data_IF_284890618578
#
_entry.id   IF_284890618578
#
_cell.length_a   1.000
_cell.length_b   1.000
_cell.length_c   1.000
_cell.angle_alpha   90.00
_cell.angle_beta   90.00
_cell.angle_gamma   90.00
#
_symmetry.space_group_name_H-M   'P 1'
#
loop_
_entity.id
_entity.type
_entity.pdbx_description
1 polymer ?
#
# COMPACT_ATOMS: atom_id res chain seq x y z
N UNK A 1 -8.75 9.86 -11.85
CA UNK A 1 -9.19 9.19 -10.02
C UNK A 1 -8.15 9.60 -8.98
N UNK A 2 -8.38 9.28 -7.80
CA UNK A 2 -7.22 9.62 -6.96
C UNK A 2 -6.89 8.09 -6.25
N UNK A 3 -5.42 8.64 -6.11
CA UNK A 3 -4.18 7.07 -5.23
C UNK A 3 -5.22 6.71 -4.33
N UNK A 4 -5.64 7.13 -3.61
CA UNK A 4 -6.40 6.56 -2.17
C UNK A 4 -7.81 5.54 -2.86
N UNK A 5 -8.46 6.03 -3.65
CA UNK A 5 -9.81 5.32 -4.40
C UNK A 5 -9.48 4.39 -5.18
N UNK A 6 -8.10 4.29 -5.49
CA UNK A 6 -7.29 3.45 -6.39
C UNK A 6 -6.81 2.13 -5.77
N UNK A 7 -6.42 2.34 -4.52
CA UNK A 7 -5.87 1.42 -3.42
C UNK A 7 -6.94 0.94 -2.98
N UNK A 8 -7.61 1.50 -2.49
CA UNK A 8 -8.97 1.08 -1.97
C UNK A 8 -9.82 -0.05 -3.29
N UNK A 9 -10.29 0.07 -3.96
CA UNK A 9 -10.46 -0.44 -5.34
C UNK A 9 -9.77 -1.96 -5.31
N UNK A 10 -8.33 -1.75 -5.23
CA UNK A 10 -7.54 -2.65 -5.64
C UNK A 10 -7.50 -3.46 -4.68
N UNK A 11 -7.35 -3.55 -3.40
CA UNK A 11 -7.64 -4.33 -2.13
C UNK A 11 -9.04 -4.59 -1.86
N UNK A 12 -10.04 -3.84 -2.99
CA UNK A 12 -11.40 -4.44 -2.68
C UNK A 12 -12.02 -6.09 -2.58
N UNK A 13 -12.67 -6.55 -1.49
CA UNK A 13 -12.75 -7.65 -1.38
C UNK A 13 -12.04 -8.89 -0.95
N UNK A 14 -10.78 -8.47 -0.56
CA UNK A 14 -9.78 -9.11 0.20
C UNK A 14 -10.05 -10.07 1.48
N UNK A 15 -10.65 -9.97 2.22
CA UNK A 15 -11.42 -10.72 3.19
C UNK A 15 -11.24 -10.42 4.09
N UNK A 16 -10.35 -8.96 4.73
CA UNK A 16 -10.12 -8.32 5.68
C UNK A 16 -10.47 -6.72 5.89
N UNK A 17 -10.39 -5.89 6.87
CA UNK A 17 -10.20 -4.64 7.00
C UNK A 17 -9.31 -3.80 6.07
N UNK A 18 -9.62 -3.22 5.24
CA UNK A 18 -8.88 -2.35 4.56
C UNK A 18 -8.99 -0.83 5.41
N UNK A 19 -8.08 0.26 6.20
CA UNK A 19 -8.44 1.47 6.24
C UNK A 19 -7.07 2.49 5.59
N UNK A 20 -7.29 3.62 6.13
CA UNK A 20 -6.75 4.64 5.78
C UNK A 20 -5.65 5.23 6.62
N UNK A 21 -4.69 5.11 7.39
CA UNK A 21 -3.38 5.43 8.12
C UNK A 21 -3.94 4.88 9.64
N UNK A 22 -5.36 4.94 10.04
CA UNK A 22 -5.20 4.34 11.37
C UNK A 22 -6.48 3.48 11.30
N UNK A 23 -6.37 2.00 12.37
CA UNK A 23 -7.15 1.42 13.01
C UNK A 23 -7.72 1.38 14.16
N UNK A 24 -8.79 1.12 14.51
CA UNK A 24 -9.70 1.31 16.29
C UNK A 24 -10.45 0.02 15.88
N UNK A 25 -10.51 -0.44 15.12
CA UNK A 25 -11.58 -2.45 15.33
C UNK A 25 -10.61 -2.83 16.39
N UNK A 26 -11.07 -4.11 16.73
CA UNK A 26 -10.42 -5.03 17.60
C UNK A 26 -9.83 -6.43 16.62
N UNK A 27 -10.17 -6.47 15.35
CA UNK A 27 -9.68 -7.71 14.90
C UNK A 27 -8.14 -7.93 14.74
N UNK A 28 -8.23 -8.94 15.00
CA UNK A 28 -6.71 -9.67 14.98
C UNK A 28 -6.13 -9.93 13.56
N UNK A 29 -6.56 -9.01 12.45
CA UNK A 29 -6.21 -9.29 11.23
C UNK A 29 -6.69 -8.34 10.36
N UNK A 30 -5.99 -6.97 9.72
CA UNK A 30 -6.26 -5.98 8.78
C UNK A 30 -5.10 -5.35 8.08
N UNK A 31 -5.53 -4.55 7.16
CA UNK A 31 -4.66 -3.75 6.68
C UNK A 31 -4.87 -2.42 6.76
N UNK A 32 -3.73 -1.88 7.13
CA UNK A 32 -3.67 0.15 6.72
C UNK A 32 -2.79 0.05 5.82
N UNK A 33 -3.57 1.01 4.85
CA UNK A 33 -2.78 2.16 3.61
C UNK A 33 -2.25 3.27 4.33
N UNK A 34 -1.13 3.82 3.33
CA UNK A 34 -0.64 5.83 3.45
C UNK A 34 -0.31 5.63 2.02
N UNK A 35 -0.57 6.87 2.03
CA UNK A 35 -0.19 7.55 0.56
C UNK A 35 0.74 8.07 1.09
N UNK A 36 1.62 8.80 -0.08
CA UNK A 36 2.47 10.09 0.12
C UNK A 36 3.37 10.16 -1.48
N UNK A 37 3.75 11.13 -1.51
CA UNK A 37 4.39 11.77 -2.70
C UNK A 37 5.84 11.96 -2.89
N UNK A 38 6.65 12.20 -3.46
CA UNK A 38 7.67 12.48 -3.21
C UNK A 38 8.48 13.12 -4.71
N UNK A 39 7.58 14.54 -4.27
CA UNK A 39 8.17 15.57 -5.29
C UNK A 39 9.55 15.98 -5.66
N UNK A 40 9.99 15.17 -6.14
CA UNK A 40 11.52 15.45 -6.90
C UNK A 40 11.39 16.98 -7.23
N UNK A 41 11.81 18.01 -6.54
CA UNK A 41 11.57 19.64 -7.14
C UNK A 41 13.22 19.54 -7.91
N UNK A 42 12.98 18.76 -9.15
CA UNK A 42 14.10 19.26 -9.86
C UNK A 42 13.25 19.68 -10.98
N UNK A 43 13.40 20.89 -11.00
CA UNK A 43 13.17 21.80 -12.13
C UNK A 43 13.87 21.51 -13.20
N UNK A 44 13.89 20.93 -14.28
CA UNK A 44 14.70 20.77 -15.40
C UNK A 44 13.68 21.22 -16.52
N UNK A 45 13.81 22.12 -17.14
CA UNK A 45 12.71 23.69 -17.74
C UNK A 45 11.83 22.84 -18.76
N UNK A 46 11.46 21.85 -19.25
CA UNK A 46 10.80 20.96 -20.25
C UNK A 46 10.66 19.38 -19.38
N UNK A 47 9.52 19.02 -20.34
CA UNK A 47 8.87 18.15 -20.38
C UNK A 47 8.25 17.66 -18.64
N UNK A 48 6.88 17.29 -18.85
CA UNK A 48 6.06 16.43 -17.90
C UNK A 48 6.82 16.04 -16.48
N UNK A 49 6.07 16.52 -15.58
CA UNK A 49 6.25 16.57 -14.34
C UNK A 49 5.71 15.18 -13.88
N UNK A 50 6.47 14.16 -14.19
CA UNK A 50 5.90 12.70 -13.53
C UNK A 50 6.41 12.65 -12.03
N UNK A 51 5.01 12.91 -11.06
CA UNK A 51 4.86 12.95 -9.75
C UNK A 51 5.08 11.61 -9.45
N UNK A 52 6.31 10.86 -8.73
CA UNK A 52 6.27 9.42 -8.27
C UNK A 52 5.36 9.33 -6.61
N UNK A 53 4.21 8.85 -6.94
CA UNK A 53 3.53 8.62 -6.08
C UNK A 53 3.87 7.50 -5.41
N UNK A 54 3.47 7.11 -4.26
CA UNK A 54 3.67 5.72 -3.18
C UNK A 54 2.63 5.63 -2.56
N UNK A 55 2.14 4.50 -1.92
CA UNK A 55 1.64 3.65 -1.10
C UNK A 55 2.38 2.61 -0.26
N UNK A 56 2.37 2.73 1.15
CA UNK A 56 2.35 1.48 2.16
C UNK A 56 1.51 1.02 2.06
N UNK A 57 1.74 -0.27 1.99
CA UNK A 57 0.57 -1.35 2.56
C UNK A 57 1.17 -2.23 3.70
N UNK A 58 0.71 -1.64 4.92
CA UNK A 58 0.82 -2.93 6.15
C UNK A 58 0.02 -3.70 6.35
N UNK A 59 -0.07 -5.11 6.33
CA UNK A 59 -0.41 -5.73 6.71
C UNK A 59 -0.23 -6.73 8.30
N UNK A 60 -1.37 -6.24 9.07
CA UNK A 60 -1.23 -6.87 10.35
C UNK A 60 -1.89 -7.94 11.26
N UNK A 61 -1.89 -9.44 11.49
CA UNK A 61 -1.66 -10.46 11.82
C UNK A 61 -1.31 -11.14 13.02
N UNK A 62 -1.89 -12.01 13.88
CA UNK A 62 -1.71 -12.83 14.75
C UNK A 62 -1.28 -14.07 13.62
N UNK A 63 -1.90 -14.62 12.61
CA UNK A 63 -1.72 -15.85 12.37
C UNK A 63 -0.43 -15.46 11.00
N UNK A 64 -0.05 -16.51 11.18
CA UNK A 64 1.52 -16.84 10.24
C UNK A 64 1.01 -16.93 9.20
N UNK A 65 -0.01 -17.83 8.99
CA UNK A 65 -0.76 -18.99 7.57
C UNK A 65 -0.99 -17.74 6.96
N UNK A 66 -2.19 -16.37 7.55
CA UNK A 66 -3.15 -15.65 6.75
C UNK A 66 -2.25 -14.53 6.46
N UNK A 67 -0.93 -14.21 7.42
CA UNK A 67 0.14 -13.37 6.73
C UNK A 67 0.85 -14.09 5.62
N UNK A 68 1.32 -15.04 5.18
CA UNK A 68 1.30 -15.52 3.73
C UNK A 68 0.88 -15.77 2.63
N UNK A 69 -0.57 -15.78 3.39
CA UNK A 69 -1.71 -15.44 2.01
C UNK A 69 -1.90 -14.23 1.73
N UNK A 70 -1.81 -13.19 2.89
CA UNK A 70 -2.49 -11.78 2.49
C UNK A 70 -1.12 -11.14 1.73
N UNK A 71 0.29 -11.46 2.00
CA UNK A 71 1.37 -10.87 1.45
C UNK A 71 1.64 -11.42 -0.05
N UNK A 72 0.84 -12.62 -0.33
CA UNK A 72 0.83 -13.39 -1.49
C UNK A 72 -0.59 -12.65 -2.26
N UNK A 73 -0.98 -12.47 -1.89
CA UNK A 73 -2.41 -11.64 -2.71
C UNK A 73 -2.74 -10.02 -2.93
N UNK A 74 -2.11 -9.28 -1.61
CA UNK A 74 -1.71 -8.35 -1.63
C UNK A 74 -0.53 -8.04 -2.98
N UNK A 75 0.54 -8.91 -2.94
CA UNK A 75 1.49 -8.32 -3.80
C UNK A 75 0.81 -8.62 -5.43
N UNK A 76 -0.12 -9.50 -5.70
CA UNK A 76 -0.95 -10.13 -7.29
C UNK A 76 -1.71 -8.78 -7.48
N UNK A 77 -2.34 -8.58 -6.28
CA UNK A 77 -3.54 -7.01 -6.64
C UNK A 77 -2.60 -5.96 -7.39
N UNK A 78 -1.87 -5.49 -6.03
CA UNK A 78 -1.02 -4.26 -6.57
C UNK A 78 -0.74 -4.53 -8.08
N UNK A 79 0.09 -5.77 -8.32
CA UNK A 79 1.17 -5.64 -9.66
C UNK A 79 -0.31 -5.82 -10.90
N UNK A 80 -1.22 -6.25 -10.87
CA UNK A 80 -2.40 -5.75 -11.92
C UNK A 80 -2.67 -4.91 -11.64
N UNK A 81 -2.80 -4.05 -10.84
CA UNK A 81 -3.75 -2.52 -10.97
C UNK A 81 -1.82 -1.50 -11.36
N UNK A 82 -0.87 -2.20 -11.87
CA UNK A 82 0.13 -1.52 -12.48
C UNK A 82 0.74 -1.21 -11.44
N UNK A 83 0.93 -1.21 -10.12
CA UNK A 83 2.11 -0.49 -9.22
C UNK A 83 3.48 -1.88 -9.32
N UNK A 84 4.25 -0.63 -9.53
CA UNK A 84 5.90 -1.60 -9.38
C UNK A 84 6.19 -1.43 -7.64
N UNK A 85 6.82 -2.52 -7.02
CA UNK A 85 7.54 -3.04 -5.62
C UNK A 85 8.84 -2.00 -6.05
N UNK A 86 8.58 -0.98 -4.60
CA UNK A 86 9.68 -0.34 -4.70
C UNK A 86 10.70 -0.48 -3.21
N UNK A 87 10.05 -1.53 -2.02
CA UNK A 87 10.22 -2.06 -0.57
C UNK A 87 9.57 -3.07 -0.62
N UNK A 88 10.10 -3.78 0.38
CA UNK A 88 9.19 -5.00 1.44
C UNK A 88 9.93 -5.21 2.74
N UNK A 89 9.52 -5.06 3.91
CA UNK A 89 9.93 -5.56 5.22
C UNK A 89 9.08 -6.46 6.10
N UNK A 90 9.72 -7.21 6.99
CA UNK A 90 8.80 -8.38 7.93
C UNK A 90 9.38 -7.72 9.04
N UNK A 91 8.18 -7.54 10.37
CA UNK A 91 8.12 -6.76 11.28
C UNK A 91 7.89 -7.97 12.31
N UNK A 92 7.87 -7.58 13.81
CA UNK A 92 6.91 -8.58 14.79
C UNK A 92 6.69 -7.28 15.61
N UNK A 93 5.05 -7.14 16.42
CA UNK A 93 4.95 -6.31 16.84
C UNK A 93 5.42 -6.85 18.13
N UNK A 94 6.29 -6.34 19.07
CA UNK A 94 6.34 -7.09 20.35
C UNK A 94 5.35 -6.51 21.56
N UNK A 95 4.59 -5.69 21.42
CA UNK A 95 3.57 -5.05 22.39
C UNK A 95 2.05 -6.06 22.56
N UNK A 96 1.90 -5.80 20.82
CA UNK A 96 0.60 -6.25 20.23
C UNK A 96 0.79 -7.82 19.52
N UNK A 97 1.81 -8.60 19.90
CA UNK A 97 2.47 -10.07 19.59
C UNK A 97 1.59 -10.19 17.94
N UNK A 98 1.77 -9.03 16.83
CA UNK A 98 1.40 -8.94 15.69
C UNK A 98 2.98 -9.06 14.57
N UNK A 99 2.39 -9.95 13.76
CA UNK A 99 3.22 -10.10 12.57
C UNK A 99 2.74 -8.86 11.61
N UNK A 100 3.87 -8.26 11.15
CA UNK A 100 3.59 -6.93 10.11
C UNK A 100 4.66 -6.72 9.58
N UNK A 101 3.80 -7.00 8.18
CA UNK A 101 4.42 -7.15 6.96
C UNK A 101 4.33 -5.52 6.17
N UNK A 102 5.32 -4.65 5.75
CA UNK A 102 5.58 -3.75 5.22
C UNK A 102 5.52 -4.01 3.58
N UNK A 103 4.72 -3.30 3.00
CA UNK A 103 4.76 -3.72 1.24
C UNK A 103 5.03 -1.78 0.92
N UNK A 104 6.12 -1.46 0.14
CA UNK A 104 5.88 -0.06 -0.77
C UNK A 104 5.92 -0.69 -2.10
N UNK A 105 5.09 0.45 -2.53
CA UNK A 105 4.37 0.50 -4.41
C UNK A 105 4.94 1.68 -4.20
N UNK A 106 5.35 2.35 -6.25
CA UNK A 106 5.03 3.45 -6.96
C UNK A 106 4.16 3.15 -7.82
N UNK A 107 3.60 4.75 -8.38
CA UNK A 107 2.99 4.36 -9.63
C UNK A 107 2.68 5.73 -10.02
N UNK A 108 3.27 6.18 -11.29
CA UNK A 108 3.32 7.10 -12.04
C UNK A 108 1.65 7.05 -12.39
N UNK A 109 1.30 8.06 -11.66
CA UNK A 109 -0.06 8.43 -12.20
C UNK A 109 0.33 9.66 -13.01
N UNK A 110 -0.22 9.22 -14.30
CA UNK A 110 -0.11 10.96 -15.54
C UNK A 110 -1.13 11.54 -15.03
N UNK A 111 -0.51 13.07 -14.76
CA UNK A 111 -1.83 14.07 -14.37
C UNK A 111 -2.13 14.72 -15.63
N UNK A 112 -2.82 13.46 -16.43
CA UNK A 112 -3.29 14.02 -17.92
C UNK A 112 -4.53 13.53 -17.14
N UNK A 113 -5.24 14.31 -16.60
CA UNK A 113 -7.03 14.11 -16.60
C UNK A 113 -7.23 16.01 -16.57
N UNK A 114 -6.85 16.63 -17.72
CA UNK A 114 -7.76 17.32 -18.58
C UNK A 114 -7.10 18.27 -19.37
#
# INVERSE_FOLDING_TARGET
>A
MSLRSLVMATLKDIGVPVRFITYSGDEDTYILFYVYTVSDALSMEDEETFANHYVQISIFTKDPTKYSELEKEVKSRLKRAGFFRSNEQDLYENETELFHKVLRYGTTLNTEEE
#
